data_IF_428457987196
#
_entry.id   IF_428457987196
#
_cell.length_a   1.000
_cell.length_b   1.000
_cell.length_c   1.000
_cell.angle_alpha   90.00
_cell.angle_beta   90.00
_cell.angle_gamma   90.00
#
_symmetry.space_group_name_H-M   'P 1'
#
loop_
_entity.id
_entity.type
_entity.pdbx_description
1 polymer ?
#
# COMPACT_ATOMS: atom_id res chain seq x y z
N UNK A 1 -9.93 17.20 -13.72
CA UNK A 1 -8.90 17.50 -12.70
C UNK A 1 -8.02 18.56 -12.88
N UNK A 2 -7.92 18.68 -11.60
CA UNK A 2 -6.66 20.55 -11.50
C UNK A 2 -5.23 19.48 -11.84
N UNK A 3 -4.83 20.34 -13.29
CA UNK A 3 -3.14 20.02 -13.26
C UNK A 3 -2.67 19.74 -12.38
N UNK A 4 -2.14 20.89 -11.64
CA UNK A 4 -1.52 20.66 -10.12
C UNK A 4 -1.75 19.50 -9.21
N UNK A 5 -2.97 18.97 -9.53
CA UNK A 5 -3.11 17.89 -8.57
C UNK A 5 -2.22 16.75 -9.03
N UNK A 6 -2.45 16.59 -10.22
CA UNK A 6 -2.15 15.49 -11.30
C UNK A 6 -0.48 15.66 -11.34
N UNK A 7 0.55 16.75 -11.43
CA UNK A 7 1.46 16.65 -11.14
C UNK A 7 2.40 16.51 -9.71
N UNK A 8 1.56 16.95 -8.77
CA UNK A 8 1.78 16.23 -7.13
C UNK A 8 1.54 14.85 -7.18
N UNK A 9 0.47 14.35 -8.05
CA UNK A 9 0.76 12.57 -7.96
C UNK A 9 1.41 11.63 -8.59
N UNK A 10 1.91 12.70 -9.56
CA UNK A 10 2.84 11.80 -11.04
C UNK A 10 4.44 12.27 -9.93
N UNK A 11 4.61 12.84 -9.06
CA UNK A 11 5.70 12.98 -8.58
C UNK A 11 6.18 12.20 -7.29
N UNK A 12 4.81 12.09 -6.29
CA UNK A 12 4.63 11.21 -5.18
C UNK A 12 5.05 9.71 -5.76
N UNK A 13 4.11 9.14 -6.88
CA UNK A 13 4.40 8.31 -7.57
C UNK A 13 5.47 7.54 -7.74
N UNK A 14 6.65 8.66 -8.63
CA UNK A 14 7.88 8.46 -9.01
C UNK A 14 8.69 8.59 -7.81
N UNK A 15 8.35 9.10 -6.74
CA UNK A 15 9.49 8.99 -6.27
C UNK A 15 9.11 8.13 -4.63
N UNK A 16 8.41 7.28 -4.81
CA UNK A 16 8.02 6.28 -4.08
C UNK A 16 8.51 4.96 -4.94
N UNK A 17 8.50 5.10 -5.73
CA UNK A 17 9.02 3.44 -6.67
C UNK A 17 10.55 2.80 -6.32
N UNK A 18 11.53 3.88 -6.16
CA UNK A 18 13.03 3.55 -5.73
C UNK A 18 12.59 2.92 -4.43
N UNK A 19 11.61 3.36 -3.29
CA UNK A 19 11.79 3.27 -1.99
C UNK A 19 10.99 1.95 -1.72
N UNK A 20 9.92 1.70 -2.51
CA UNK A 20 9.00 0.18 -2.74
C UNK A 20 10.04 -0.86 -3.20
N UNK A 21 11.31 -0.72 -3.92
CA UNK A 21 11.88 -1.25 -4.41
C UNK A 21 12.88 -2.27 -4.01
N UNK A 22 13.44 -0.97 -3.30
CA UNK A 22 14.21 -1.07 -1.89
C UNK A 22 13.84 -2.13 -1.13
N UNK A 23 12.71 -1.93 -0.66
CA UNK A 23 11.98 -2.75 0.27
C UNK A 23 11.93 -3.83 -0.11
N UNK A 24 11.37 -4.07 -1.14
CA UNK A 24 11.22 -5.53 -1.65
C UNK A 24 12.58 -6.56 -1.85
N UNK A 25 13.31 -5.46 -2.50
CA UNK A 25 14.81 -6.25 -2.73
C UNK A 25 15.39 -6.82 -1.80
N UNK A 26 14.96 -6.24 -0.53
CA UNK A 26 15.68 -6.86 0.76
C UNK A 26 14.74 -8.72 1.37
N UNK A 27 13.81 -8.89 0.72
CA UNK A 27 13.23 -9.90 -0.02
C UNK A 27 13.74 -10.69 -0.95
N UNK A 28 14.21 -12.04 -0.98
CA UNK A 28 14.85 -13.06 -1.62
C UNK A 28 14.37 -12.83 -2.69
N UNK A 29 14.67 -12.00 -3.77
CA UNK A 29 14.55 -11.19 -5.78
C UNK A 29 13.93 -13.01 -6.03
N UNK A 30 13.28 -13.37 -7.13
CA UNK A 30 12.89 -14.13 -7.97
C UNK A 30 12.27 -13.64 -8.88
N UNK A 31 12.67 -12.63 -9.51
CA UNK A 31 12.68 -11.77 -11.30
C UNK A 31 11.29 -11.11 -10.98
N UNK A 32 10.97 -10.82 -12.52
CA UNK A 32 10.22 -9.93 -12.73
C UNK A 32 9.11 -9.58 -11.98
N UNK A 33 8.54 -10.61 -11.83
CA UNK A 33 7.14 -10.50 -10.65
C UNK A 33 7.59 -9.65 -9.63
N UNK A 34 8.12 -9.59 -8.95
CA UNK A 34 8.52 -8.31 -7.76
C UNK A 34 8.66 -7.28 -8.34
N UNK A 35 8.36 -6.97 -9.43
CA UNK A 35 8.44 -5.65 -9.89
C UNK A 35 6.99 -4.75 -9.76
N UNK A 36 5.83 -5.76 -9.35
CA UNK A 36 4.60 -5.95 -9.41
C UNK A 36 4.07 -5.01 -8.24
N UNK A 37 4.49 -5.24 -7.11
CA UNK A 37 4.46 -5.04 -5.72
C UNK A 37 4.66 -3.54 -5.73
N UNK A 38 5.85 -3.48 -5.69
CA UNK A 38 6.38 -2.11 -5.67
C UNK A 38 5.58 -0.91 -6.62
N UNK A 39 4.95 -1.45 -7.87
CA UNK A 39 4.14 -0.55 -8.52
C UNK A 39 2.75 -0.51 -8.18
N UNK A 40 2.03 -1.49 -7.52
CA UNK A 40 0.92 -1.84 -6.64
C UNK A 40 0.92 -0.45 -5.14
N UNK A 41 1.97 -0.64 -4.30
CA UNK A 41 2.49 0.06 -3.09
C UNK A 41 2.50 1.77 -4.14
N UNK A 42 3.03 2.10 -4.82
CA UNK A 42 3.53 3.53 -5.10
C UNK A 42 1.93 3.93 -6.22
N UNK A 43 1.40 3.29 -6.60
CA UNK A 43 -0.06 3.25 -7.16
C UNK A 43 -1.10 3.76 -5.81
N UNK A 44 -0.94 2.90 -4.68
CA UNK A 44 -1.65 3.05 -3.65
C UNK A 44 -1.87 4.29 -2.95
N UNK A 45 -0.32 4.23 -2.89
CA UNK A 45 0.25 5.78 -1.92
C UNK A 45 -0.17 7.20 -2.79
N UNK A 46 -0.21 6.97 -4.15
CA UNK A 46 -1.09 8.02 -4.74
C UNK A 46 -2.55 8.12 -4.40
N UNK A 47 -3.23 7.04 -5.29
CA UNK A 47 -4.67 6.55 -4.81
C UNK A 47 -5.03 7.23 -3.09
N UNK A 48 -4.09 7.19 -2.26
CA UNK A 48 -4.31 7.39 -0.99
C UNK A 48 -4.34 9.11 -0.96
N UNK A 49 -4.19 9.84 -1.69
CA UNK A 49 -3.65 11.19 -1.77
C UNK A 49 -5.20 12.07 -2.29
N UNK A 50 -6.40 10.83 -2.82
CA UNK A 50 -7.42 11.44 -3.11
C UNK A 50 -8.40 10.98 -1.57
N UNK A 51 -9.55 11.35 -0.81
CA UNK A 51 -10.50 11.17 -0.12
C UNK A 51 -11.10 10.00 -0.19
N UNK A 52 -11.31 10.65 -1.32
CA UNK A 52 -12.68 9.44 -2.32
C UNK A 52 -12.21 8.60 -2.14
N UNK A 53 -10.80 7.78 -2.07
CA UNK A 53 -10.62 6.90 -2.85
C UNK A 53 -10.21 6.00 -1.68
N UNK A 54 -9.63 6.45 -0.73
CA UNK A 54 -9.29 6.00 0.66
C UNK A 54 -10.06 4.78 1.26
N UNK A 55 -11.42 5.06 1.19
CA UNK A 55 -12.28 3.87 1.12
C UNK A 55 -12.46 2.46 0.78
N UNK A 56 -12.07 2.83 -0.54
CA UNK A 56 -12.04 1.82 -1.46
C UNK A 56 -10.68 0.98 -1.30
N UNK A 57 -9.36 2.02 -1.13
CA UNK A 57 -8.17 0.84 -1.03
C UNK A 57 -8.45 -0.04 0.43
N UNK A 58 -9.02 0.82 1.45
CA UNK A 58 -9.11 0.19 2.95
C UNK A 58 -9.68 -1.07 2.47
N UNK A 59 -11.41 -0.95 2.16
CA UNK A 59 -12.20 -2.31 1.00
C UNK A 59 -11.30 -3.08 0.28
N UNK A 60 -9.89 -2.71 -0.65
CA UNK A 60 -9.28 -3.59 -1.14
C UNK A 60 -8.62 -4.02 -0.51
N UNK A 61 -7.68 -3.87 0.77
CA UNK A 61 -6.98 -4.57 1.72
C UNK A 61 -7.46 -5.52 2.24
N UNK A 62 -8.81 -5.06 2.84
CA UNK A 62 -9.65 -6.58 3.95
C UNK A 62 -9.82 -7.32 2.75
N UNK A 63 -10.40 -7.04 1.47
CA UNK A 63 -11.08 -8.27 0.61
C UNK A 63 -9.44 -8.91 0.09
N UNK A 64 -8.81 -8.75 -0.12
CA UNK A 64 -7.10 -9.21 -0.39
C UNK A 64 -6.59 -10.23 0.76
N UNK A 65 -7.11 -9.42 2.06
CA UNK A 65 -6.51 -10.44 3.22
C UNK A 65 -7.55 -11.53 3.08
N UNK A 66 -9.05 -11.05 3.23
CA UNK A 66 -9.87 -11.96 3.30
C UNK A 66 -9.80 -13.28 2.61
N UNK A 67 -9.16 -12.75 1.14
CA UNK A 67 -9.05 -13.74 -0.24
C UNK A 67 -7.83 -14.73 0.34
N UNK A 68 -7.06 -13.88 0.69
CA UNK A 68 -5.41 -15.11 1.31
C UNK A 68 -6.03 -16.41 2.45
N UNK A 69 -7.12 -16.16 2.97
CA UNK A 69 -7.89 -17.19 3.68
C UNK A 69 -7.73 -18.93 2.97
N UNK A 70 -8.68 -18.84 2.51
CA UNK A 70 -8.97 -19.99 1.23
C UNK A 70 -7.85 -20.39 0.61
N UNK A 71 -7.11 -19.25 -0.11
CA UNK A 71 -5.55 -19.77 -0.94
C UNK A 71 -5.10 -20.62 -0.16
N UNK A 72 -4.70 -19.69 1.43
CA UNK A 72 -3.94 -20.72 2.60
C UNK A 72 -5.14 -21.76 2.81
N UNK A 73 -5.84 -22.20 3.03
CA UNK A 73 -6.81 -23.83 3.22
C UNK A 73 -6.21 -24.32 1.75
N UNK A 74 -6.33 -24.14 0.84
CA UNK A 74 -6.12 -24.90 -0.01
C UNK A 74 -4.06 -25.64 -0.41
N UNK A 75 -3.82 -24.63 0.71
CA UNK A 75 -2.11 -24.95 0.49
C UNK A 75 -1.20 -23.73 -1.06
N UNK A 76 -1.86 -23.16 -0.96
CA UNK A 76 -1.41 -22.14 -2.60
C UNK A 76 -0.71 -21.16 -1.91
N UNK A 77 0.57 -21.57 -1.10
CA UNK A 77 1.10 -20.64 -0.09
C UNK A 77 1.73 -19.23 -1.15
N UNK A 78 2.09 -19.58 -2.40
CA UNK A 78 2.91 -18.60 -2.75
C UNK A 78 1.58 -17.34 -3.14
N UNK A 79 0.40 -17.75 -4.02
CA UNK A 79 -0.57 -16.70 -3.82
C UNK A 79 -0.81 -15.87 -2.61
N UNK A 80 -0.88 -17.34 -1.51
CA UNK A 80 -1.62 -16.53 -0.20
C UNK A 80 -0.57 -15.11 0.40
N UNK A 81 0.52 -15.90 0.22
CA UNK A 81 1.78 -14.98 0.90
C UNK A 81 1.49 -13.37 -0.19
N UNK A 82 1.38 -13.87 -1.32
CA UNK A 82 1.53 -12.40 -2.20
C UNK A 82 0.13 -11.42 -1.93
N UNK A 83 -1.05 -12.36 -1.89
CA UNK A 83 -2.28 -11.45 -1.49
C UNK A 83 -2.57 -10.86 0.59
N UNK A 84 -1.51 -11.40 1.16
CA UNK A 84 -1.61 -11.13 2.70
C UNK A 84 -0.53 -10.42 2.45
N UNK A 85 0.61 -10.37 1.86
CA UNK A 85 1.67 -8.65 1.67
C UNK A 85 1.06 -7.76 1.09
N UNK A 86 0.36 -7.90 -0.10
CA UNK A 86 -0.21 -7.24 -0.61
C UNK A 86 -1.32 -6.01 0.53
N UNK A 87 -2.18 -7.25 0.82
CA UNK A 87 -3.27 -6.41 2.49
C UNK A 87 -2.66 -6.28 3.18
N UNK A 88 -1.48 -6.53 3.67
CA UNK A 88 -1.04 -6.10 5.05
C UNK A 88 -0.27 -4.60 4.57
N UNK A 89 0.44 -4.37 3.15
CA UNK A 89 1.40 -3.39 3.17
C UNK A 89 0.12 -2.00 2.75
N UNK A 90 -0.74 -2.35 1.86
CA UNK A 90 -2.03 -1.27 1.79
C UNK A 90 -2.86 -1.19 3.35
N UNK A 91 -2.81 -1.78 4.15
CA UNK A 91 -3.31 -1.77 5.07
C UNK A 91 -2.14 -0.94 6.27
N UNK A 92 -1.02 -1.11 6.07
CA UNK A 92 0.12 -0.34 6.82
C UNK A 92 0.11 1.52 6.32
N UNK A 93 0.46 1.91 5.03
CA UNK A 93 -0.14 3.00 4.35
C UNK A 93 -1.23 3.49 4.64
N UNK A 94 -2.26 2.77 5.07
CA UNK A 94 -3.48 3.50 5.54
C UNK A 94 -3.90 3.84 6.71
N UNK A 95 -2.79 3.14 7.85
CA UNK A 95 -2.57 3.04 9.55
C UNK A 95 -1.70 4.71 9.92
N UNK A 96 -0.73 4.19 8.63
CA UNK A 96 0.31 5.69 8.48
C UNK A 96 0.29 7.05 8.26
N UNK A 97 -1.03 7.14 7.72
CA UNK A 97 -1.53 8.21 7.17
C UNK A 97 -2.74 8.80 8.84
N UNK A 98 -3.15 7.95 9.35
CA UNK A 98 -3.91 8.42 10.27
C UNK A 98 -3.44 8.56 11.54
N UNK A 99 -1.53 8.86 11.67
CA UNK A 99 -0.70 9.25 12.94
C UNK A 99 -0.74 10.40 12.87
N UNK A 100 -0.18 11.35 11.69
CA UNK A 100 -0.69 12.49 11.77
C UNK A 100 -1.97 13.30 12.33
N UNK A 101 -3.09 13.05 11.68
CA UNK A 101 -4.44 13.18 12.30
C UNK A 101 -4.30 12.99 14.19
N UNK A 102 -3.92 11.93 14.81
CA UNK A 102 -4.26 11.74 15.67
C UNK A 102 -3.40 12.65 16.45
N UNK A 103 -2.24 13.04 15.98
CA UNK A 103 -1.37 13.98 16.85
C UNK A 103 -1.95 14.92 16.72
N UNK A 104 -2.31 15.65 15.14
CA UNK A 104 -3.09 16.54 15.38
C UNK A 104 -4.31 17.31 16.14
N UNK A 105 -4.63 16.17 16.26
CA UNK A 105 -6.14 15.87 17.39
C UNK A 105 -6.04 16.05 18.88
N UNK A 106 -5.07 15.88 19.14
CA UNK A 106 -4.27 16.21 20.44
C UNK A 106 -4.40 14.58 21.34
N UNK A 107 -4.43 13.31 20.47
CA UNK A 107 -4.74 12.33 21.14
C UNK A 107 -3.16 11.61 21.56
N UNK A 108 -1.92 12.52 20.95
CA UNK A 108 -0.82 11.78 21.45
C UNK A 108 0.23 13.19 21.43
N UNK A 109 0.48 13.31 22.80
CA UNK A 109 1.46 14.39 23.13
C UNK A 109 2.07 14.73 22.21
N UNK A 110 2.71 15.92 21.75
CA UNK A 110 3.80 16.54 21.06
C UNK A 110 5.07 16.46 21.41
N UNK A 111 5.52 15.09 21.61
CA UNK A 111 7.29 14.69 21.91
C UNK A 111 7.95 15.40 21.49
#
# INVERSE_FOLDING_TARGET
MNLKKFIIQSVVFLLSLPVFFWLESGFVSKGGVDLVRPLIFAAALTIFMNQNLRKYLLTIALSLLSLMVPFYLFWQMDISNWLGSLGVGLLAIYIIEYFPKLIKNGFIDKF
#
